data_IF_834468931035
#
_entry.id   IF_834468931035
#
_cell.length_a   1.000
_cell.length_b   1.000
_cell.length_c   1.000
_cell.angle_alpha   90.00
_cell.angle_beta   90.00
_cell.angle_gamma   90.00
#
_symmetry.space_group_name_H-M   'P 1'
#
loop_
_entity.id
_entity.type
_entity.pdbx_description
1 polymer ?
#
# COMPACT_ATOMS: atom_id res chain seq x y z
N UNK A 1 10.44 -26.10 6.04
CA UNK A 1 10.03 -27.15 5.25
C UNK A 1 10.14 -26.76 3.89
N UNK A 2 10.09 -25.97 3.16
CA UNK A 2 10.39 -25.36 1.44
C UNK A 2 11.59 -25.41 1.52
N UNK A 3 12.35 -24.31 2.49
CA UNK A 3 13.79 -24.12 1.98
C UNK A 3 14.64 -25.38 2.60
N UNK A 4 13.78 -25.89 3.92
CA UNK A 4 14.84 -27.26 3.84
C UNK A 4 14.63 -28.60 2.91
N UNK A 5 13.87 -27.98 1.99
CA UNK A 5 13.46 -29.26 1.04
C UNK A 5 14.37 -28.99 -0.31
N UNK A 6 14.93 -28.23 -0.05
CA UNK A 6 16.11 -27.51 -0.81
C UNK A 6 15.55 -26.92 -2.34
N UNK A 7 14.63 -26.34 -2.26
CA UNK A 7 14.15 -25.19 -3.70
C UNK A 7 14.55 -23.86 -3.61
N UNK A 8 14.96 -24.08 -5.52
CA UNK A 8 16.38 -23.25 -5.85
C UNK A 8 15.57 -21.83 -5.60
N UNK A 9 14.04 -21.92 -5.68
CA UNK A 9 13.47 -20.55 -5.77
C UNK A 9 12.24 -20.63 -5.69
N UNK A 10 11.84 -19.48 -5.25
CA UNK A 10 10.27 -19.12 -4.87
C UNK A 10 9.92 -17.32 -5.94
N UNK A 11 8.71 -18.11 -7.23
CA UNK A 11 8.25 -17.47 -7.55
C UNK A 11 7.32 -16.51 -7.41
N UNK A 12 7.13 -15.03 -7.46
CA UNK A 12 6.29 -14.22 -7.45
C UNK A 12 5.28 -13.61 -8.42
N UNK A 13 3.88 -14.24 -8.71
CA UNK A 13 3.58 -13.87 -10.15
C UNK A 13 2.08 -12.67 -9.25
N UNK A 14 2.50 -11.94 -10.22
CA UNK A 14 1.61 -10.29 -10.29
C UNK A 14 1.17 -9.54 -11.69
N UNK A 15 0.90 -10.26 -13.08
CA UNK A 15 0.00 -10.13 -13.87
C UNK A 15 -0.85 -8.92 -13.76
N UNK A 16 -0.89 -7.61 -14.39
CA UNK A 16 -1.77 -6.44 -13.55
C UNK A 16 -1.68 -5.72 -12.47
N UNK A 17 -0.68 -6.49 -11.77
CA UNK A 17 -0.54 -6.18 -10.28
C UNK A 17 0.22 -4.49 -10.07
N UNK A 18 -0.48 -3.56 -9.22
CA UNK A 18 -0.02 -2.18 -9.22
C UNK A 18 1.87 -2.51 -8.44
N UNK A 19 1.98 -1.35 -8.32
CA UNK A 19 3.29 -1.55 -7.51
C UNK A 19 3.28 -1.66 -5.61
N UNK A 20 2.09 -1.21 -5.44
CA UNK A 20 1.81 -1.29 -3.84
C UNK A 20 1.77 -3.13 -3.42
N UNK A 21 0.83 -4.12 -4.56
CA UNK A 21 1.20 -5.04 -4.55
C UNK A 21 2.51 -5.86 -4.71
N UNK A 22 3.01 -5.60 -6.12
CA UNK A 22 4.51 -5.95 -5.65
C UNK A 22 5.54 -5.83 -4.59
N UNK A 23 5.46 -4.61 -4.59
CA UNK A 23 6.23 -3.95 -2.86
C UNK A 23 6.24 -4.77 -1.88
N UNK A 24 4.81 -4.98 -1.77
CA UNK A 24 3.89 -5.44 -0.21
C UNK A 24 4.50 -7.43 -0.34
N UNK A 25 4.09 -7.68 -1.18
CA UNK A 25 4.13 -9.13 -1.27
C UNK A 25 6.06 -9.30 -1.30
N UNK A 26 6.75 -8.72 -2.77
CA UNK A 26 8.33 -9.46 -2.41
C UNK A 26 9.16 -8.96 -1.40
N UNK A 27 8.47 -7.93 -0.53
CA UNK A 27 9.22 -6.98 1.18
C UNK A 27 8.76 -8.40 2.03
N UNK A 28 7.54 -9.12 2.16
CA UNK A 28 7.10 -9.91 3.13
C UNK A 28 7.70 -11.25 2.91
N UNK A 29 7.73 -11.80 1.35
CA UNK A 29 8.28 -12.67 1.19
C UNK A 29 10.34 -12.69 1.46
N UNK A 30 10.60 -11.46 1.46
CA UNK A 30 11.96 -11.23 1.55
C UNK A 30 12.26 -11.42 3.13
N UNK A 31 11.47 -10.94 3.76
CA UNK A 31 11.59 -10.57 5.40
C UNK A 31 11.26 -11.71 5.84
N UNK A 32 10.68 -12.76 5.31
CA UNK A 32 10.78 -14.40 6.09
C UNK A 32 11.60 -15.60 5.60
N UNK A 33 12.22 -14.92 4.36
CA UNK A 33 13.65 -15.76 3.90
C UNK A 33 14.91 -15.11 5.06
N UNK A 34 14.80 -13.84 4.51
CA UNK A 34 16.06 -13.26 6.03
C UNK A 34 15.85 -13.71 7.09
N UNK A 35 14.58 -13.85 8.19
CA UNK A 35 14.38 -14.09 9.47
C UNK A 35 14.68 -15.71 9.61
N UNK A 36 14.43 -16.47 7.79
CA UNK A 36 14.65 -17.84 8.57
C UNK A 36 15.83 -18.22 8.52
N UNK A 37 16.74 -17.72 8.09
CA UNK A 37 18.51 -17.83 7.69
C UNK A 37 19.03 -16.75 9.04
N UNK A 38 18.81 -15.80 9.13
CA UNK A 38 19.21 -15.36 10.49
C UNK A 38 18.53 -16.10 11.87
N UNK A 39 17.66 -17.27 11.48
CA UNK A 39 17.03 -17.37 13.13
C UNK A 39 16.34 -17.17 13.98
N UNK A 40 15.57 -15.55 13.10
CA UNK A 40 14.86 -14.53 13.85
C UNK A 40 13.08 -14.69 13.64
N UNK A 41 12.90 -15.91 13.25
CA UNK A 41 11.51 -16.30 13.23
C UNK A 41 10.71 -15.98 14.36
N UNK A 42 9.94 -15.72 14.26
CA UNK A 42 8.24 -15.33 14.99
C UNK A 42 6.97 -15.50 15.05
N UNK A 43 6.33 -16.05 15.61
CA UNK A 43 4.68 -15.96 15.46
C UNK A 43 4.46 -14.14 14.95
N UNK A 44 4.78 -13.60 16.27
CA UNK A 44 4.52 -11.71 15.90
C UNK A 44 4.52 -10.99 14.43
N UNK A 45 6.23 -11.70 14.22
CA UNK A 45 6.66 -11.49 11.94
C UNK A 45 5.48 -11.65 11.47
N UNK A 46 5.42 -13.41 11.65
CA UNK A 46 4.00 -13.92 10.44
C UNK A 46 2.58 -13.52 10.81
N UNK A 47 2.13 -12.83 11.31
CA UNK A 47 0.75 -12.08 11.66
C UNK A 47 1.24 -10.58 11.19
N UNK A 48 2.44 -9.98 11.33
CA UNK A 48 2.49 -8.69 11.04
C UNK A 48 2.92 -9.08 8.87
N UNK A 49 3.18 -9.98 8.87
CA UNK A 49 3.23 -10.36 7.23
C UNK A 49 1.78 -10.48 6.91
N UNK A 50 1.39 -11.54 7.43
CA UNK A 50 -0.25 -11.99 7.55
C UNK A 50 -0.76 -10.80 6.72
N UNK A 51 -1.04 -9.64 8.07
CA UNK A 51 -1.33 -8.61 8.40
C UNK A 51 -1.08 -7.71 6.55
N UNK A 52 -0.11 -7.69 6.52
CA UNK A 52 0.30 -6.66 5.36
C UNK A 52 -0.28 -7.17 4.20
N UNK A 53 0.03 -8.89 3.71
CA UNK A 53 -0.61 -8.99 2.44
C UNK A 53 -2.12 -8.93 2.58
N UNK A 54 -2.74 -9.26 3.34
CA UNK A 54 -4.04 -8.92 3.80
C UNK A 54 -4.53 -7.84 3.31
N UNK A 55 -3.78 -6.90 3.56
CA UNK A 55 -4.13 -5.29 2.68
C UNK A 55 -4.22 -5.36 1.12
N UNK A 56 -3.21 -5.96 0.26
CA UNK A 56 -3.05 -6.02 -1.15
C UNK A 56 -4.03 -6.71 -2.03
N UNK A 57 -4.31 -7.24 -2.76
CA UNK A 57 -5.24 -7.73 -3.39
C UNK A 57 -4.77 -9.32 -3.48
N UNK A 58 -5.73 -10.02 -2.38
CA UNK A 58 -5.22 -11.75 -2.17
C UNK A 58 -7.04 -12.26 -2.84
N UNK A 59 -6.59 -13.47 -2.52
CA UNK A 59 -8.09 -14.51 -2.69
C UNK A 59 -8.19 -15.69 -1.55
N UNK A 60 -7.40 -14.84 -0.30
CA UNK A 60 -7.38 -15.95 0.97
C UNK A 60 -5.96 -16.57 0.91
N UNK A 61 -5.42 -17.19 1.67
CA UNK A 61 -4.13 -17.99 2.45
C UNK A 61 -4.34 -19.19 2.38
N UNK A 62 -3.32 -20.24 1.60
CA UNK A 62 -3.86 -21.67 1.77
C UNK A 62 -2.02 -21.99 1.47
N UNK A 63 -1.64 -23.05 2.12
CA UNK A 63 -0.73 -23.62 2.08
C UNK A 63 -0.05 -24.39 1.03
N UNK A 64 -0.51 -23.72 -0.17
CA UNK A 64 -0.44 -24.59 -1.06
C UNK A 64 -1.18 -26.22 -1.26
N UNK A 65 -1.27 -26.92 -2.37
CA UNK A 65 -1.54 -28.38 -2.27
C UNK A 65 0.01 -28.98 -1.84
N UNK A 66 0.15 -28.37 -0.93
CA UNK A 66 1.99 -29.15 -0.76
C UNK A 66 1.76 -30.31 0.49
N UNK A 67 0.98 -30.61 1.65
CA UNK A 67 0.29 -31.06 2.55
C UNK A 67 -0.30 -31.88 2.63
N UNK A 68 -1.12 -32.51 1.70
CA UNK A 68 -2.46 -32.91 1.34
C UNK A 68 -3.02 -33.17 0.17
N UNK A 69 -3.78 -34.11 0.04
CA UNK A 69 -4.66 -34.42 -1.15
C UNK A 69 -5.51 -33.29 -1.17
N UNK A 70 -5.68 -32.03 -2.70
CA UNK A 70 -6.42 -31.08 -2.26
C UNK A 70 -8.20 -31.59 -2.32
N UNK A 71 -9.04 -31.08 -1.51
CA UNK A 71 -10.33 -31.34 -1.45
C UNK A 71 -10.99 -29.85 -2.72
N UNK A 72 -12.58 -30.33 -2.46
CA UNK A 72 -12.79 -29.27 -3.51
C UNK A 72 -12.88 -27.71 -2.58
N UNK A 73 -13.68 -27.79 -1.62
CA UNK A 73 -13.23 -26.30 -0.62
C UNK A 73 -11.54 -25.97 -0.76
N UNK A 74 -10.64 -26.80 -1.26
CA UNK A 74 -9.15 -25.83 -1.53
C UNK A 74 -9.08 -25.26 -2.22
N UNK A 75 -9.86 -25.68 -3.71
CA UNK A 75 -10.18 -25.64 -5.00
C UNK A 75 -11.00 -24.48 -5.34
N UNK A 76 -11.65 -24.38 -4.99
CA UNK A 76 -13.44 -23.82 -4.90
C UNK A 76 -13.15 -22.60 -4.17
N UNK A 77 -12.99 -21.30 -4.07
CA UNK A 77 -12.77 -20.00 -3.67
C UNK A 77 -14.03 -19.63 -3.22
N UNK A 78 -14.36 -19.57 -1.75
CA UNK A 78 -15.90 -18.88 -1.17
C UNK A 78 -16.16 -17.73 -2.02
N UNK A 79 -15.30 -16.81 -2.08
CA UNK A 79 -15.65 -15.65 -2.69
C UNK A 79 -14.47 -14.98 -3.95
N UNK A 80 -15.35 -15.56 -5.17
CA UNK A 80 -14.51 -14.73 -6.07
C UNK A 80 -13.95 -13.39 -6.52
N UNK A 81 -12.77 -13.25 -6.58
CA UNK A 81 -12.09 -12.02 -6.66
C UNK A 81 -11.45 -11.69 -5.34
N UNK A 82 -10.53 -10.39 -5.29
CA UNK A 82 -10.61 -9.84 -4.18
C UNK A 82 -11.08 -9.61 -3.20
N UNK A 83 -10.65 -10.22 -2.15
CA UNK A 83 -11.11 -10.57 -1.05
C UNK A 83 -10.40 -9.22 0.21
N UNK A 84 -9.30 -8.38 -0.21
CA UNK A 84 -8.78 -7.56 0.72
C UNK A 84 -9.92 -6.43 0.98
N UNK A 85 -10.37 -6.24 2.29
CA UNK A 85 -11.06 -4.49 2.41
C UNK A 85 -10.29 -3.74 2.13
N UNK A 86 -9.28 -3.58 1.24
CA UNK A 86 -8.15 -2.29 1.08
C UNK A 86 -9.02 -2.01 -0.10
N UNK A 87 -8.71 -0.13 -0.22
CA UNK A 87 -9.10 -0.12 -1.94
C UNK A 87 -8.13 1.03 -2.19
N UNK A 88 -7.77 0.67 -3.47
CA UNK A 88 -6.69 2.48 -3.38
C UNK A 88 -7.57 3.38 -4.28
N UNK A 89 -7.36 4.38 -3.31
CA UNK A 89 -8.71 5.30 -4.03
C UNK A 89 -7.38 6.48 -4.70
N UNK A 90 -7.74 7.03 -5.62
CA UNK A 90 -6.86 8.20 -6.67
C UNK A 90 -7.75 9.47 -5.75
N UNK A 91 -6.44 10.03 -5.19
CA UNK A 91 -6.80 11.41 -4.72
C UNK A 91 -6.18 12.44 -5.77
N UNK A 92 -5.23 12.54 -6.37
CA UNK A 92 -4.64 13.89 -7.28
C UNK A 92 -3.51 13.83 -7.27
N UNK A 93 -3.00 14.89 -7.46
CA UNK A 93 -0.93 14.83 -8.45
C UNK A 93 -0.68 15.81 -7.37
N UNK A 94 0.91 15.97 -7.76
CA UNK A 94 1.63 16.68 -7.38
C UNK A 94 2.07 17.89 -8.61
N UNK A 95 1.47 18.87 -8.18
CA UNK A 95 2.13 20.36 -9.41
C UNK A 95 3.27 20.68 -9.18
N UNK A 96 4.14 20.57 -8.14
CA UNK A 96 5.84 20.89 -7.85
C UNK A 96 6.31 20.27 -6.65
N UNK A 97 7.38 20.46 -6.56
CA UNK A 97 8.28 19.68 -5.90
C UNK A 97 9.50 20.70 -5.26
N UNK A 98 9.64 21.31 -4.07
CA UNK A 98 10.69 21.59 -3.88
C UNK A 98 11.26 21.44 -2.72
N UNK A 99 12.76 20.89 -3.30
CA UNK A 99 13.72 20.29 -2.70
C UNK A 99 14.28 20.80 -1.53
N UNK A 100 14.72 22.35 -1.41
CA UNK A 100 15.13 22.77 -0.33
C UNK A 100 14.11 22.54 1.38
N UNK A 101 12.75 23.23 1.00
CA UNK A 101 11.82 22.81 2.19
C UNK A 101 10.98 21.00 2.02
N UNK A 102 11.39 20.05 1.10
CA UNK A 102 10.63 19.39 0.88
C UNK A 102 9.06 19.30 0.74
N UNK A 103 8.61 20.71 0.16
CA UNK A 103 7.31 20.63 0.01
C UNK A 103 6.97 20.15 -1.30
N UNK A 104 5.95 19.43 -1.03
CA UNK A 104 4.89 19.30 -2.68
C UNK A 104 4.05 19.70 -2.62
N UNK A 105 3.33 21.05 -3.02
CA UNK A 105 2.39 21.49 -3.91
C UNK A 105 1.45 20.30 -4.52
N UNK A 106 0.19 20.28 -4.36
CA UNK A 106 -0.33 19.16 -4.60
C UNK A 106 -2.04 19.92 -4.67
N UNK A 107 -2.47 19.20 -5.88
CA UNK A 107 -3.72 19.32 -6.85
C UNK A 107 -4.95 18.00 -5.84
N UNK A 108 -5.35 18.20 -4.66
CA UNK A 108 -6.37 16.99 -4.60
C UNK A 108 -7.63 17.18 -5.98
N UNK A 109 -7.70 16.28 -6.74
CA UNK A 109 -9.02 16.22 -7.34
C UNK A 109 -9.78 15.36 -7.12
N UNK A 110 -9.51 14.57 -6.20
CA UNK A 110 -10.99 13.48 -5.57
C UNK A 110 -10.50 13.63 -4.11
N UNK A 111 -11.57 13.27 -3.59
CA UNK A 111 -11.74 12.72 -2.19
C UNK A 111 -12.33 12.13 -1.70
N UNK A 112 -12.84 10.54 -1.39
CA UNK A 112 -13.72 9.80 -1.16
C UNK A 112 -13.95 9.89 0.55
N UNK A 113 -13.25 9.90 1.38
CA UNK A 113 -12.66 9.92 2.44
C UNK A 113 -11.55 11.08 2.83
N UNK A 114 -12.06 11.41 3.90
CA UNK A 114 -11.30 12.63 4.90
C UNK A 114 -9.76 11.78 4.69
N UNK A 115 -9.15 12.97 4.17
CA UNK A 115 -7.28 13.09 4.30
C UNK A 115 -7.27 13.78 5.86
N UNK A 116 -6.51 12.68 6.68
CA UNK A 116 -5.68 13.39 7.72
C UNK A 116 -4.17 13.34 7.84
N UNK A 117 -4.57 14.04 8.72
CA UNK A 117 -2.71 13.64 9.70
C UNK A 117 -2.41 12.38 10.11
N UNK A 118 -1.26 11.96 10.19
CA UNK A 118 -1.10 10.09 10.02
C UNK A 118 -1.20 9.39 9.07
N UNK A 119 -2.63 9.90 7.97
CA UNK A 119 -2.50 8.88 6.89
C UNK A 119 -1.26 8.31 5.69
N UNK A 120 -1.72 7.12 5.39
CA UNK A 120 -0.33 6.71 4.84
C UNK A 120 -1.04 6.98 3.07
N UNK A 121 0.19 8.11 2.35
CA UNK A 121 -0.64 7.93 0.84
C UNK A 121 0.76 7.27 -0.16
N UNK A 122 0.33 6.97 -1.42
CA UNK A 122 1.41 6.65 -2.25
C UNK A 122 1.54 7.79 -3.15
N UNK A 123 2.82 7.90 -3.67
CA UNK A 123 2.90 8.76 -4.66
C UNK A 123 3.52 7.75 -6.03
N UNK A 124 3.38 8.15 -6.73
CA UNK A 124 3.62 7.29 -8.06
C UNK A 124 3.29 8.05 -9.57
N UNK A 125 4.43 7.93 -10.02
CA UNK A 125 4.61 8.24 -11.32
C UNK A 125 5.75 7.32 -12.00
N UNK A 126 6.13 8.10 -13.53
CA UNK A 126 7.13 6.96 -14.03
C UNK A 126 8.17 6.50 -13.78
N UNK A 127 9.22 7.65 -13.15
CA UNK A 127 10.00 7.03 -12.08
C UNK A 127 10.16 6.98 -10.44
N UNK A 128 8.78 7.29 -9.98
CA UNK A 128 8.47 7.49 -8.96
C UNK A 128 7.97 6.41 -7.80
N UNK A 129 7.85 5.87 -7.10
CA UNK A 129 7.22 5.08 -6.53
C UNK A 129 7.52 5.31 -4.74
N UNK A 130 6.91 5.83 -3.74
CA UNK A 130 7.02 5.81 -2.65
C UNK A 130 5.51 5.80 -1.76
N UNK A 131 5.40 5.88 -0.33
CA UNK A 131 4.58 5.65 0.22
C UNK A 131 5.13 6.56 1.38
N UNK A 132 4.36 7.60 1.69
CA UNK A 132 4.67 8.73 2.41
C UNK A 132 3.36 8.99 3.65
N UNK A 133 3.83 8.69 4.99
CA UNK A 133 2.95 9.54 6.07
C UNK A 133 2.63 11.12 6.17
N UNK A 134 1.43 11.32 6.07
CA UNK A 134 0.88 12.32 6.43
C UNK A 134 1.24 12.97 7.57
N UNK A 135 2.91 13.82 7.63
CA UNK A 135 2.80 14.64 9.00
C UNK A 135 2.21 15.91 9.29
N UNK A 136 2.21 17.00 7.96
CA UNK A 136 2.23 17.75 7.65
C UNK A 136 0.97 18.45 6.70
N UNK A 137 0.14 19.14 6.78
CA UNK A 137 -0.65 19.78 5.93
C UNK A 137 -1.03 21.13 5.70
N UNK A 138 -0.46 21.98 4.67
CA UNK A 138 -1.00 23.49 4.92
C UNK A 138 -2.19 23.74 3.90
N UNK A 139 -2.67 24.97 4.18
CA UNK A 139 -3.73 25.39 3.35
C UNK A 139 -3.97 26.68 2.99
N UNK A 140 -3.89 27.36 2.22
CA UNK A 140 -3.64 28.69 2.35
C UNK A 140 -2.54 29.37 3.07
N UNK A 141 -1.47 28.74 3.51
CA UNK A 141 -0.42 29.28 4.75
C UNK A 141 -0.84 28.99 6.15
N UNK A 142 -2.06 28.45 5.96
CA UNK A 142 -2.40 27.40 7.19
C UNK A 142 -1.84 26.24 7.70
N UNK A 143 -1.93 25.39 8.93
CA UNK A 143 -1.84 24.22 9.10
C UNK A 143 -2.98 23.52 9.10
N UNK A 144 -3.17 22.75 8.63
CA UNK A 144 -5.05 22.21 8.67
C UNK A 144 -4.21 20.85 9.03
N UNK A 145 -5.12 20.11 9.96
CA UNK A 145 -5.38 18.71 10.48
C UNK A 145 -6.05 17.90 9.28
N UNK A 146 -7.27 18.60 8.67
CA UNK A 146 -7.80 17.36 7.89
C UNK A 146 -8.35 18.14 6.33
N UNK A 147 -8.45 17.34 5.42
CA UNK A 147 -9.15 18.13 4.37
C UNK A 147 -10.22 16.95 4.12
N UNK A 148 -11.70 17.87 4.06
CA UNK A 148 -13.05 16.86 4.24
C UNK A 148 -13.59 17.87 2.92
N UNK A 149 -14.49 16.75 2.36
CA UNK A 149 -15.41 17.42 1.50
C UNK A 149 -16.85 18.68 2.08
N UNK A 150 -16.61 18.21 3.50
CA UNK A 150 -17.86 19.42 4.06
C UNK A 150 -17.37 20.54 3.76
N UNK A 151 -16.11 20.83 3.89
CA UNK A 151 -15.19 21.95 4.34
C UNK A 151 -14.51 22.62 3.29
N UNK A 152 -14.00 21.69 2.22
CA UNK A 152 -13.36 22.30 1.11
C UNK A 152 -13.76 21.75 0.00
N UNK A 153 -13.83 23.04 -1.18
CA UNK A 153 -14.37 22.29 -2.30
C UNK A 153 -13.02 21.63 -3.34
N UNK A 154 -13.24 20.50 -4.15
CA UNK A 154 -12.56 19.80 -4.65
C UNK A 154 -12.74 20.15 -6.39
N UNK A 155 -11.66 20.84 -7.10
CA UNK A 155 -10.32 20.26 -6.78
C UNK A 155 -9.77 21.57 -5.72
N UNK A 156 -8.87 21.21 -4.62
CA UNK A 156 -8.47 21.97 -3.73
C UNK A 156 -6.96 21.98 -3.66
N UNK A 157 -6.08 22.85 -3.48
CA UNK A 157 -4.96 22.70 -3.57
C UNK A 157 -3.81 22.93 -2.15
N UNK A 158 -3.20 21.62 -1.51
CA UNK A 158 -2.91 21.86 -0.55
C UNK A 158 -1.11 21.82 -0.64
N UNK A 159 -0.06 22.03 -0.06
CA UNK A 159 1.23 21.74 0.52
C UNK A 159 1.45 20.51 1.30
N UNK A 160 1.93 19.41 0.96
CA UNK A 160 2.46 18.63 1.62
C UNK A 160 3.59 18.56 2.06
N UNK A 161 4.77 18.05 3.04
CA UNK A 161 5.84 17.69 3.29
C UNK A 161 6.02 16.43 2.78
N UNK A 162 7.03 16.14 2.27
CA UNK A 162 7.28 14.82 1.70
C UNK A 162 9.08 14.22 2.59
N UNK A 163 9.42 13.45 2.42
CA UNK A 163 10.75 13.00 3.14
C UNK A 163 11.36 12.79 1.64
N UNK A 164 10.73 11.75 0.68
CA UNK A 164 11.51 11.54 -0.39
C UNK A 164 11.24 13.18 -2.03
N UNK A 165 12.16 13.05 -2.67
CA UNK A 165 11.63 13.67 -4.22
C UNK A 165 10.44 13.36 -4.68
N UNK A 166 9.46 14.45 -5.23
CA UNK A 166 8.54 14.03 -5.74
C UNK A 166 8.67 14.29 -6.90
N UNK A 167 7.66 13.92 -8.17
CA UNK A 167 7.62 14.86 -9.57
C UNK A 167 6.82 15.20 -10.11
N UNK A 168 6.74 16.76 -10.78
CA UNK A 168 5.49 17.17 -11.42
C UNK A 168 4.57 15.94 -12.11
N UNK A 169 3.28 16.10 -12.16
CA UNK A 169 2.30 15.07 -12.13
C UNK A 169 2.60 13.69 -12.02
N UNK A 170 3.17 13.39 -10.87
CA UNK A 170 3.41 12.49 -9.77
C UNK A 170 1.75 12.21 -8.95
N UNK A 171 1.33 10.90 -9.34
CA UNK A 171 -0.26 10.52 -8.85
C UNK A 171 -0.39 10.14 -7.62
N UNK A 172 -0.99 11.05 -6.96
CA UNK A 172 -1.30 10.52 -5.15
C UNK A 172 -2.44 9.41 -5.21
N UNK A 173 -2.21 8.20 -4.64
CA UNK A 173 -3.47 7.33 -4.21
C UNK A 173 -3.27 7.15 -2.35
N UNK A 174 -4.50 7.24 -1.83
CA UNK A 174 -4.76 6.51 -0.06
C UNK A 174 -5.19 5.32 -0.56
N UNK A 175 -5.03 4.41 1.08
CA UNK A 175 -5.31 2.86 0.35
C UNK A 175 -6.32 2.64 1.93
N UNK A 176 -7.64 2.87 1.49
CA UNK A 176 -8.39 2.87 2.88
C UNK A 176 -9.14 1.53 2.81
N UNK A 177 -9.42 1.46 4.23
CA UNK A 177 -10.22 0.32 4.48
C UNK A 177 -11.78 0.31 4.37
N UNK A 178 -12.21 -0.45 3.25
CA UNK A 178 -13.71 -0.41 2.77
C UNK A 178 -14.18 -0.66 3.74
N UNK A 179 -15.27 0.36 4.80
CA UNK A 179 -15.88 -0.26 6.01
C UNK A 179 -17.04 -1.20 5.76
N UNK A 180 -17.70 -1.46 4.19
CA UNK A 180 -18.44 -2.21 3.96
C UNK A 180 -18.66 -3.63 3.69
N UNK A 181 -17.59 -4.07 4.69
CA UNK A 181 -16.75 -5.64 4.24
C UNK A 181 -16.12 -6.10 5.85
#
# INVERSE_FOLDING_TARGET
ELIDANIDAFKIEGRMKDPVYIRTVAQCYKEALDCFYENTYSEEKVRSWLERLSKVFNRGFHTGFYFHRPTVEDIELKKRGNISAYKKSYLGKILSYDENSKSANVLLENLEDPLLLGDEIIITGPTTYMIETIKKMIYKGEKVKSITRKRYSIPVRINLRLNTEAKTNDKIYILSKNSKL
#
